data_IF_698319724312
#
_entry.id   IF_698319724312
#
_cell.length_a   1.000
_cell.length_b   1.000
_cell.length_c   1.000
_cell.angle_alpha   90.00
_cell.angle_beta   90.00
_cell.angle_gamma   90.00
#
_symmetry.space_group_name_H-M   'P 1'
#
loop_
_entity.id
_entity.type
_entity.pdbx_description
1 polymer ?
#
# COMPACT_ATOMS: atom_id res chain seq x y z
N UNK A 1 -30.99 -2.90 -13.40
CA UNK A 1 -30.12 -3.54 -12.83
C UNK A 1 -29.34 -4.71 -13.59
N UNK A 2 -28.60 -4.39 -14.06
CA UNK A 2 -27.43 -5.39 -15.78
C UNK A 2 -27.15 -6.37 -14.47
N UNK A 3 -27.68 -7.65 -14.81
CA UNK A 3 -27.65 -9.24 -14.35
C UNK A 3 -26.71 -9.36 -15.70
N UNK A 4 -25.47 -10.09 -14.99
CA UNK A 4 -24.38 -10.33 -16.01
C UNK A 4 -24.41 -12.02 -16.09
N UNK A 5 -24.28 -12.63 -17.29
CA UNK A 5 -24.12 -13.88 -17.12
C UNK A 5 -23.56 -15.09 -16.04
N UNK A 6 -22.88 -14.14 -15.75
CA UNK A 6 -21.48 -14.39 -14.31
C UNK A 6 -22.52 -14.70 -13.15
N UNK A 7 -23.36 -13.39 -13.45
CA UNK A 7 -23.97 -13.42 -12.10
C UNK A 7 -25.60 -14.51 -11.95
N UNK A 8 -25.98 -14.86 -13.46
CA UNK A 8 -26.77 -15.81 -13.66
C UNK A 8 -26.45 -17.14 -13.71
N UNK A 9 -24.93 -17.70 -13.65
CA UNK A 9 -24.46 -18.85 -13.36
C UNK A 9 -24.46 -18.92 -12.26
N UNK A 10 -24.03 -18.15 -11.65
CA UNK A 10 -23.39 -18.12 -9.58
C UNK A 10 -25.23 -18.40 -9.31
N UNK A 11 -26.15 -17.73 -9.35
CA UNK A 11 -27.13 -17.89 -8.99
C UNK A 11 -27.97 -19.45 -9.36
N UNK A 12 -27.96 -19.86 -10.45
CA UNK A 12 -28.41 -20.81 -10.65
C UNK A 12 -27.21 -22.36 -9.49
N UNK A 13 -25.71 -22.24 -9.98
CA UNK A 13 -24.95 -23.14 -8.86
C UNK A 13 -25.29 -22.97 -7.81
N UNK A 14 -26.29 -21.65 -7.06
CA UNK A 14 -26.22 -21.02 -5.68
C UNK A 14 -27.49 -22.02 -5.27
N UNK A 15 -28.62 -22.35 -6.51
CA UNK A 15 -29.71 -22.48 -5.95
C UNK A 15 -30.20 -24.23 -6.04
N UNK A 16 -29.01 -24.69 -6.94
CA UNK A 16 -29.22 -26.37 -6.55
C UNK A 16 -27.79 -26.94 -6.55
N UNK A 17 -27.26 -27.04 -5.74
CA UNK A 17 -26.08 -28.17 -5.26
C UNK A 17 -25.78 -29.07 -5.98
N UNK A 18 -26.57 -29.64 -6.71
CA UNK A 18 -26.79 -30.76 -7.84
C UNK A 18 -26.09 -30.22 -9.26
N UNK A 19 -25.39 -29.10 -9.41
CA UNK A 19 -25.14 -28.50 -10.58
C UNK A 19 -23.71 -27.99 -10.38
N UNK A 20 -22.87 -29.23 -11.38
CA UNK A 20 -21.62 -29.05 -10.69
C UNK A 20 -21.00 -27.75 -11.54
N UNK A 21 -21.51 -27.74 -12.91
CA UNK A 21 -21.28 -27.52 -14.39
C UNK A 21 -22.14 -26.65 -15.41
N UNK A 22 -22.49 -25.30 -14.96
CA UNK A 22 -22.93 -24.35 -15.91
C UNK A 22 -22.36 -23.24 -17.15
N UNK A 23 -22.52 -23.99 -18.30
CA UNK A 23 -21.70 -22.67 -19.45
C UNK A 23 -23.26 -22.06 -20.29
N UNK A 24 -22.81 -20.97 -20.59
CA UNK A 24 -23.68 -20.48 -21.74
C UNK A 24 -22.68 -20.39 -22.57
N UNK A 25 -23.33 -21.43 -23.76
CA UNK A 25 -22.83 -21.02 -25.56
C UNK A 25 -23.40 -20.11 -26.41
N UNK A 26 -23.07 -19.72 -27.34
CA UNK A 26 -23.51 -18.75 -28.34
C UNK A 26 -23.83 -20.04 -29.47
N UNK A 27 -25.33 -19.88 -30.29
CA UNK A 27 -25.50 -20.69 -31.20
C UNK A 27 -24.27 -21.05 -32.67
N UNK A 28 -23.03 -20.67 -32.20
CA UNK A 28 -21.61 -21.17 -33.08
C UNK A 28 -21.32 -22.41 -32.49
N UNK A 29 -21.51 -22.87 -30.85
CA UNK A 29 -20.92 -23.34 -29.83
C UNK A 29 -19.83 -22.58 -29.37
N UNK A 30 -19.71 -21.42 -28.89
CA UNK A 30 -18.43 -20.88 -28.39
C UNK A 30 -18.95 -20.27 -26.97
N UNK A 31 -18.14 -20.69 -25.83
CA UNK A 31 -18.33 -20.15 -24.63
C UNK A 31 -18.81 -18.69 -24.73
N UNK A 32 -19.45 -17.86 -23.72
CA UNK A 32 -19.95 -16.73 -23.51
C UNK A 32 -19.16 -16.19 -22.32
N UNK A 33 -18.50 -15.11 -22.23
CA UNK A 33 -17.81 -14.64 -21.38
C UNK A 33 -18.74 -14.23 -19.71
N UNK A 34 -18.33 -14.40 -18.78
CA UNK A 34 -19.00 -14.55 -17.60
C UNK A 34 -19.25 -12.62 -17.60
N UNK A 35 -18.79 -11.55 -17.95
CA UNK A 35 -18.56 -10.58 -17.55
C UNK A 35 -19.91 -9.96 -19.36
N UNK A 36 -20.78 -10.71 -20.09
CA UNK A 36 -21.52 -10.46 -20.92
C UNK A 36 -22.82 -9.74 -20.45
N UNK A 37 -23.65 -9.36 -20.55
CA UNK A 37 -24.51 -8.69 -20.12
C UNK A 37 -25.88 -9.47 -20.90
N UNK A 38 -26.91 -10.00 -20.07
CA UNK A 38 -27.66 -10.64 -20.13
C UNK A 38 -28.38 -10.53 -21.07
N UNK A 39 -28.86 -8.84 -21.46
CA UNK A 39 -29.21 -8.17 -22.81
C UNK A 39 -28.61 -8.64 -24.22
N UNK A 40 -27.37 -9.01 -23.93
CA UNK A 40 -26.96 -8.87 -25.35
C UNK A 40 -27.33 -10.35 -25.80
N UNK A 41 -26.97 -11.19 -24.47
CA UNK A 41 -27.24 -12.78 -24.72
C UNK A 41 -29.00 -13.13 -25.04
N UNK A 42 -29.80 -12.66 -24.53
CA UNK A 42 -31.15 -12.71 -24.77
C UNK A 42 -31.41 -12.02 -26.35
N UNK A 43 -30.68 -11.54 -27.04
CA UNK A 43 -31.01 -10.79 -28.46
C UNK A 43 -30.77 -11.91 -29.19
N UNK A 44 -29.95 -13.52 -29.33
CA UNK A 44 -29.59 -14.39 -30.23
C UNK A 44 -29.88 -15.60 -29.04
N UNK A 45 -30.33 -16.34 -30.10
CA UNK A 45 -30.33 -18.03 -29.92
C UNK A 45 -28.92 -18.06 -28.76
N UNK A 46 -29.03 -19.10 -27.74
CA UNK A 46 -28.11 -19.42 -26.89
C UNK A 46 -28.25 -20.33 -26.58
N UNK A 47 -27.57 -21.50 -26.26
CA UNK A 47 -27.48 -23.08 -25.60
C UNK A 47 -27.19 -22.85 -24.13
N UNK A 48 -27.73 -23.96 -23.36
CA UNK A 48 -26.79 -23.39 -21.84
C UNK A 48 -26.83 -25.39 -21.46
N UNK A 49 -25.65 -24.92 -21.13
CA UNK A 49 -24.88 -26.74 -20.75
C UNK A 49 -24.98 -26.45 -19.61
N UNK A 50 -25.88 -27.18 -19.26
CA UNK A 50 -25.62 -28.11 -17.77
C UNK A 50 -25.54 -29.32 -17.08
N UNK A 51 -24.33 -29.80 -16.33
CA UNK A 51 -23.95 -31.04 -16.12
C UNK A 51 -24.29 -32.00 -17.44
N UNK A 52 -24.09 -31.92 -18.59
CA UNK A 52 -23.69 -32.41 -19.49
C UNK A 52 -24.93 -32.54 -20.91
N UNK A 53 -26.05 -31.56 -20.16
CA UNK A 53 -27.57 -31.49 -20.63
C UNK A 53 -27.73 -30.01 -21.52
N UNK A 54 -27.06 -30.11 -22.75
CA UNK A 54 -27.85 -28.53 -23.82
C UNK A 54 -29.21 -28.57 -23.76
N UNK A 55 -29.74 -27.35 -23.11
CA UNK A 55 -31.01 -26.82 -22.96
C UNK A 55 -30.52 -25.57 -24.53
N UNK A 56 -31.62 -25.90 -25.47
CA UNK A 56 -31.56 -25.03 -26.66
C UNK A 56 -32.72 -23.57 -25.92
N UNK A 57 -32.50 -22.55 -26.05
CA UNK A 57 -33.38 -21.49 -25.27
C UNK A 57 -33.45 -20.52 -26.93
N UNK A 58 -34.40 -20.42 -27.48
CA UNK A 58 -35.15 -19.80 -28.17
C UNK A 58 -35.02 -18.27 -27.63
N UNK A 59 -34.29 -17.67 -27.99
CA UNK A 59 -34.63 -15.81 -27.55
C UNK A 59 -35.84 -15.51 -28.44
N UNK A 60 -37.03 -15.21 -27.79
CA UNK A 60 -38.17 -13.90 -28.25
C UNK A 60 -37.40 -13.00 -28.78
N UNK A 61 -37.10 -12.87 -29.80
CA UNK A 61 -36.72 -10.91 -30.76
C UNK A 61 -37.08 -10.87 -29.82
N UNK A 62 -36.98 -9.28 -30.08
CA UNK A 62 -37.74 -8.10 -29.79
C UNK A 62 -38.00 -7.65 -31.10
N UNK A 63 -39.75 -8.10 -31.09
CA UNK A 63 -39.77 -7.41 -32.43
C UNK A 63 -39.96 -6.10 -32.86
N UNK A 64 -39.96 -5.53 -34.18
CA UNK A 64 -39.95 -4.21 -34.64
C UNK A 64 -40.78 -3.71 -34.56
N UNK A 65 -41.34 -3.20 -33.71
CA UNK A 65 -42.38 -1.94 -33.69
C UNK A 65 -42.36 -0.44 -32.61
N UNK A 66 -41.55 0.49 -33.06
CA UNK A 66 -41.82 1.65 -32.22
C UNK A 66 -41.41 2.90 -33.30
N UNK A 67 -42.75 3.30 -33.68
CA UNK A 67 -42.86 4.72 -34.58
C UNK A 67 -43.85 5.32 -32.91
N UNK A 68 -43.80 4.63 -32.17
CA UNK A 68 -44.53 5.94 -31.12
C UNK A 68 -44.00 5.44 -29.66
N UNK A 69 -42.98 6.01 -29.17
CA UNK A 69 -42.78 5.62 -27.74
C UNK A 69 -41.70 7.09 -27.74
N UNK A 70 -41.45 7.83 -28.31
CA UNK A 70 -40.22 8.84 -27.16
C UNK A 70 -40.84 9.92 -26.52
N UNK A 71 -42.16 10.12 -25.93
CA UNK A 71 -42.46 10.92 -25.09
C UNK A 71 -42.16 9.60 -23.51
N UNK A 72 -42.15 8.44 -23.94
CA UNK A 72 -41.76 7.23 -22.47
C UNK A 72 -40.54 7.09 -22.28
N UNK A 73 -39.81 7.46 -23.03
CA UNK A 73 -38.41 7.37 -22.70
C UNK A 73 -37.72 8.40 -22.39
N UNK A 74 -38.83 9.32 -22.43
CA UNK A 74 -38.27 10.68 -21.76
C UNK A 74 -38.46 11.00 -20.31
N UNK A 75 -39.65 10.54 -20.70
CA UNK A 75 -40.14 10.72 -18.65
C UNK A 75 -39.24 9.68 -17.93
N UNK A 76 -38.82 8.73 -18.57
CA UNK A 76 -38.11 7.38 -18.04
C UNK A 76 -36.90 7.88 -17.60
N UNK A 77 -36.42 8.68 -18.84
CA UNK A 77 -34.80 9.52 -18.68
C UNK A 77 -35.03 10.88 -16.91
N UNK A 78 -36.03 11.23 -17.17
CA UNK A 78 -35.94 12.68 -16.45
C UNK A 78 -36.33 11.84 -14.75
N UNK A 79 -37.02 10.75 -14.65
CA UNK A 79 -37.46 10.11 -13.33
C UNK A 79 -35.88 9.08 -13.07
N UNK A 80 -35.28 8.77 -14.00
CA UNK A 80 -33.44 8.23 -13.67
C UNK A 80 -32.72 9.13 -13.12
N UNK A 81 -33.08 10.15 -13.89
CA UNK A 81 -32.19 11.74 -13.48
C UNK A 81 -32.52 11.98 -11.76
N UNK A 82 -33.44 12.57 -12.05
CA UNK A 82 -34.27 12.78 -10.43
C UNK A 82 -33.58 11.63 -9.19
N UNK A 83 -34.11 10.19 -10.01
CA UNK A 83 -33.60 9.80 -9.13
C UNK A 83 -32.09 9.61 -8.79
N UNK A 84 -30.89 9.47 -9.57
CA UNK A 84 -29.81 9.95 -9.56
C UNK A 84 -29.34 11.19 -8.87
N UNK A 85 -30.24 11.92 -8.95
CA UNK A 85 -30.25 13.47 -8.14
C UNK A 85 -30.53 13.24 -6.86
N UNK A 86 -31.52 12.58 -6.29
CA UNK A 86 -31.66 12.17 -4.95
C UNK A 86 -30.59 11.36 -4.42
N UNK A 87 -30.25 10.40 -4.95
CA UNK A 87 -29.62 8.83 -4.14
C UNK A 87 -28.01 9.52 -4.39
N UNK A 88 -27.78 10.41 -5.44
CA UNK A 88 -26.24 10.48 -5.31
C UNK A 88 -25.63 11.76 -4.03
N UNK A 89 -26.42 12.69 -3.26
CA UNK A 89 -25.92 12.99 -2.07
C UNK A 89 -26.21 12.43 -1.01
N UNK A 90 -26.74 11.63 -1.04
CA UNK A 90 -26.68 10.27 0.23
C UNK A 90 -26.08 9.06 0.20
N UNK A 91 -25.47 9.03 -1.20
CA UNK A 91 -24.38 7.98 -1.44
C UNK A 91 -22.19 8.87 -1.01
N UNK A 92 -22.51 10.35 -1.22
CA UNK A 92 -21.74 10.74 -1.02
C UNK A 92 -21.30 10.80 0.20
N UNK A 93 -22.15 11.22 0.98
CA UNK A 93 -22.16 11.52 1.91
C UNK A 93 -22.22 9.61 3.25
N UNK A 94 -22.11 8.92 3.15
CA UNK A 94 -22.07 7.87 3.02
C UNK A 94 -20.67 7.18 2.96
N UNK A 95 -20.39 7.81 1.62
CA UNK A 95 -18.72 7.70 1.61
C UNK A 95 -17.47 8.63 2.21
N UNK A 96 -17.93 9.60 2.36
CA UNK A 96 -17.18 10.88 2.81
C UNK A 96 -17.55 10.60 4.90
N UNK A 97 -18.67 10.01 5.05
CA UNK A 97 -18.04 9.02 6.26
C UNK A 97 -17.83 7.50 6.67
N UNK A 98 -17.69 6.86 5.25
CA UNK A 98 -16.41 5.58 5.88
C UNK A 98 -15.22 6.12 5.54
N UNK A 99 -15.18 7.01 4.67
CA UNK A 99 -13.46 7.71 4.01
C UNK A 99 -13.10 8.80 5.68
N UNK A 100 -13.74 9.20 6.81
CA UNK A 100 -13.30 9.40 7.81
C UNK A 100 -12.79 8.58 8.76
N UNK A 101 -13.90 7.87 8.93
CA UNK A 101 -13.95 6.66 9.68
C UNK A 101 -12.46 5.72 9.51
N UNK A 102 -12.20 5.42 7.96
CA UNK A 102 -11.07 5.22 7.58
C UNK A 102 -9.64 6.11 8.45
N UNK A 103 -9.77 6.76 7.69
CA UNK A 103 -8.85 8.32 8.57
C UNK A 103 -8.31 8.40 9.53
N UNK A 104 -9.40 7.73 10.62
CA UNK A 104 -9.28 8.23 11.96
C UNK A 104 -8.85 7.05 12.23
N UNK A 105 -8.71 5.45 11.59
CA UNK A 105 -8.44 4.37 11.89
C UNK A 105 -7.28 4.24 11.99
N UNK A 106 -6.98 4.90 10.50
CA UNK A 106 -5.28 5.19 10.03
C UNK A 106 -4.54 5.94 10.98
N UNK A 107 -4.99 7.22 11.39
CA UNK A 107 -4.47 7.92 12.06
C UNK A 107 -4.25 7.44 13.59
N UNK A 108 -5.25 6.98 14.24
CA UNK A 108 -4.82 6.30 15.47
C UNK A 108 -3.96 5.04 15.49
N UNK A 109 -3.54 3.79 14.35
CA UNK A 109 -2.49 3.19 14.01
C UNK A 109 -1.12 3.91 13.77
N UNK A 110 -1.55 5.18 13.39
CA UNK A 110 -0.17 5.90 12.98
C UNK A 110 0.25 6.64 14.79
N UNK A 111 -0.53 6.96 15.23
CA UNK A 111 0.19 7.56 16.67
C UNK A 111 1.09 6.98 17.10
N UNK A 112 0.95 5.47 17.82
CA UNK A 112 2.16 4.80 18.16
C UNK A 112 3.27 4.76 17.26
N UNK A 113 3.63 4.86 16.32
CA UNK A 113 4.43 4.76 15.29
C UNK A 113 5.27 5.95 15.27
N UNK A 114 4.56 7.20 14.99
CA UNK A 114 5.11 8.37 15.62
C UNK A 114 5.54 8.76 16.71
N UNK A 115 4.94 8.26 17.76
CA UNK A 115 5.25 8.31 19.53
C UNK A 115 6.95 7.51 19.57
N UNK A 116 6.90 6.41 19.32
CA UNK A 116 8.39 5.78 18.73
C UNK A 116 9.24 6.58 17.94
N UNK A 117 8.61 6.83 16.98
CA UNK A 117 9.64 7.61 16.13
C UNK A 117 10.43 8.96 17.03
N UNK A 118 9.51 9.34 17.29
CA UNK A 118 10.13 10.50 18.60
C UNK A 118 10.93 10.39 19.56
N UNK A 119 10.71 9.45 20.16
CA UNK A 119 11.34 8.78 21.41
C UNK A 119 12.80 8.41 20.74
N UNK A 120 12.93 7.75 19.68
CA UNK A 120 14.15 6.98 18.93
C UNK A 120 15.22 8.23 18.22
N UNK A 121 14.42 9.30 18.08
CA UNK A 121 15.08 10.62 17.71
C UNK A 121 15.98 11.34 18.56
N UNK A 122 14.96 11.71 20.01
CA UNK A 122 15.54 12.34 20.99
C UNK A 122 16.68 11.38 21.64
N UNK A 123 16.64 9.84 21.58
CA UNK A 123 17.68 9.23 21.91
C UNK A 123 18.52 9.33 21.17
N UNK A 124 18.69 9.29 19.87
CA UNK A 124 19.78 9.48 18.86
C UNK A 124 20.03 10.45 18.84
N UNK A 125 19.94 11.91 19.51
CA UNK A 125 19.93 12.85 19.74
C UNK A 125 20.92 13.65 20.96
N UNK A 126 20.50 12.23 22.10
CA UNK A 126 20.90 12.37 23.24
C UNK A 126 22.40 11.76 23.27
N UNK A 127 22.51 10.50 22.86
CA UNK A 127 23.29 9.82 22.46
C UNK A 127 24.65 11.02 21.47
N UNK A 128 24.59 11.47 20.26
CA UNK A 128 24.93 12.38 19.82
C UNK A 128 25.49 13.59 20.19
N UNK A 129 24.72 13.92 21.18
CA UNK A 129 25.59 15.22 22.27
C UNK A 129 26.75 14.53 23.21
N UNK A 130 25.94 13.15 23.89
CA UNK A 130 26.93 12.25 24.60
C UNK A 130 28.13 12.35 24.44
N UNK A 131 28.58 11.54 22.72
CA UNK A 131 29.49 11.50 21.82
C UNK A 131 30.14 12.85 21.67
N UNK A 132 29.79 13.92 21.95
CA UNK A 132 30.29 15.07 21.63
C UNK A 132 31.13 15.78 22.54
N UNK A 133 30.01 15.74 23.76
CA UNK A 133 31.05 15.90 25.19
C UNK A 133 32.20 14.80 25.59
N UNK A 134 32.04 13.87 25.63
CA UNK A 134 33.26 12.75 25.68
C UNK A 134 34.19 12.78 24.68
N UNK A 135 34.16 13.27 23.47
CA UNK A 135 34.88 13.91 22.55
C UNK A 135 35.76 15.16 22.69
N UNK A 136 34.87 15.99 23.61
CA UNK A 136 35.48 16.85 24.26
C UNK A 136 36.50 16.85 25.15
N UNK A 137 35.92 16.16 25.81
CA UNK A 137 36.71 15.99 27.47
C UNK A 137 37.57 14.79 27.09
N UNK A 138 37.78 13.97 26.05
CA UNK A 138 38.87 13.24 25.39
C UNK A 138 39.93 14.46 24.92
N UNK A 139 39.43 15.16 23.82
CA UNK A 139 40.17 15.93 23.52
C UNK A 139 41.14 16.61 24.51
N UNK A 140 40.63 17.40 25.53
CA UNK A 140 41.20 18.43 26.68
C UNK A 140 41.53 17.16 27.68
N UNK A 141 41.61 16.24 27.76
CA UNK A 141 42.70 15.81 28.42
C UNK A 141 43.74 15.01 27.63
N UNK A 142 43.69 14.42 26.43
CA UNK A 142 44.91 14.89 25.55
C UNK A 142 45.62 15.90 25.43
N UNK A 143 45.23 16.78 24.98
CA UNK A 143 45.76 18.52 24.96
C UNK A 143 46.80 18.88 26.74
N UNK A 144 45.83 18.48 27.34
CA UNK A 144 46.15 18.95 29.04
C UNK A 144 47.56 18.32 29.33
N UNK A 145 47.11 16.54 29.13
CA UNK A 145 48.35 15.81 29.42
C UNK A 145 49.64 15.26 28.28
N UNK A 146 49.73 16.39 27.04
CA UNK A 146 50.77 16.79 25.99
C UNK A 146 51.20 17.89 26.75
N UNK A 147 50.39 18.69 27.20
CA UNK A 147 50.97 20.42 27.70
C UNK A 147 51.69 20.00 28.71
N UNK A 148 51.42 19.16 30.54
CA UNK A 148 52.36 18.94 31.34
C UNK A 148 52.99 17.84 30.57
N UNK A 149 53.05 16.93 30.12
CA UNK A 149 54.72 16.53 29.75
C UNK A 149 55.50 17.18 29.20
N UNK A 150 55.61 18.48 28.47
CA UNK A 150 55.99 19.12 28.03
C UNK A 150 56.78 20.71 29.04
N UNK A 151 56.15 20.63 29.80
CA UNK A 151 56.40 21.45 31.00
C UNK A 151 57.14 21.33 32.19
N UNK A 152 56.96 20.16 32.31
CA UNK A 152 57.27 19.47 33.73
C UNK A 152 58.21 18.25 33.81
N UNK A 153 58.30 17.68 32.82
CA UNK A 153 58.74 16.04 32.54
C UNK A 153 59.84 15.54 31.69
N UNK A 154 59.56 16.06 30.43
CA UNK A 154 60.18 15.90 28.51
C UNK A 154 60.55 17.37 28.09
N UNK A 155 61.64 16.89 27.29
CA UNK A 155 61.82 18.33 26.43
C UNK A 155 61.18 17.71 25.08
N UNK A 156 60.76 19.14 24.44
CA UNK A 156 60.69 18.64 23.37
C UNK A 156 60.91 17.91 22.22
N UNK A 157 61.76 17.58 21.85
CA UNK A 157 62.47 16.52 21.37
C UNK A 157 61.92 15.14 21.29
N UNK A 158 61.85 14.63 22.95
CA UNK A 158 61.04 13.23 22.98
C UNK A 158 59.67 13.29 22.53
N UNK A 159 59.10 14.45 22.57
CA UNK A 159 57.34 14.69 22.58
C UNK A 159 57.43 14.28 21.65
N UNK A 160 58.10 14.54 19.80
CA UNK A 160 57.65 14.57 18.69
C UNK A 160 57.38 12.95 18.37
N UNK A 161 58.27 11.99 18.60
CA UNK A 161 57.59 10.33 18.10
C UNK A 161 56.22 10.05 18.63
N UNK A 162 56.04 10.70 20.35
CA UNK A 162 54.74 9.71 21.49
C UNK A 162 53.70 10.51 20.82
N UNK A 163 53.29 11.95 20.25
CA UNK A 163 52.54 12.93 19.86
C UNK A 163 52.19 12.40 18.70
N UNK A 164 53.02 12.55 17.37
CA UNK A 164 52.70 11.62 16.55
C UNK A 164 51.63 9.98 16.31
N UNK A 165 52.36 9.30 17.77
CA UNK A 165 51.69 7.84 17.69
C UNK A 165 50.61 8.21 17.93
N UNK A 166 49.83 9.21 18.98
CA UNK A 166 48.72 9.36 19.60
C UNK A 166 47.31 9.89 18.75
N UNK A 167 48.28 10.49 17.79
CA UNK A 167 47.32 11.72 16.86
C UNK A 167 46.93 10.55 15.79
N UNK A 168 47.62 9.52 15.10
CA UNK A 168 47.70 8.68 14.11
C UNK A 168 46.88 7.46 14.87
N UNK A 169 46.36 6.88 16.29
CA UNK A 169 45.84 6.37 17.04
C UNK A 169 44.35 6.99 17.21
N UNK A 170 44.10 7.70 17.62
CA UNK A 170 42.76 8.79 17.89
C UNK A 170 42.68 8.89 16.59
N UNK A 171 42.89 9.08 15.13
CA UNK A 171 42.42 9.13 13.84
C UNK A 171 41.89 8.01 13.40
N UNK A 172 42.88 6.87 13.86
CA UNK A 172 42.55 5.43 13.35
C UNK A 172 41.43 4.73 14.03
N UNK A 173 41.01 5.49 15.63
CA UNK A 173 39.86 4.88 15.92
C UNK A 173 38.58 5.71 16.12
N UNK A 174 38.54 7.10 15.29
CA UNK A 174 37.38 7.88 14.82
C UNK A 174 37.15 7.27 13.24
N UNK A 175 38.15 6.19 13.20
CA UNK A 175 37.90 6.60 11.41
C UNK A 175 37.27 5.15 11.72
N UNK A 176 37.67 4.01 12.80
CA UNK A 176 37.35 2.83 12.77
C UNK A 176 35.43 2.82 13.32
N UNK A 177 35.58 3.84 13.94
CA UNK A 177 33.86 4.17 14.67
C UNK A 177 33.28 4.91 13.38
N UNK A 178 33.29 5.84 12.51
CA UNK A 178 32.92 6.04 11.26
C UNK A 178 32.49 4.94 10.47
N UNK A 179 33.47 4.11 10.44
CA UNK A 179 33.11 2.49 8.78
C UNK A 179 32.21 1.83 9.90
N UNK A 180 32.56 1.63 11.45
CA UNK A 180 31.12 0.42 11.72
C UNK A 180 29.98 1.34 11.99
N UNK A 181 29.91 2.67 12.20
CA UNK A 181 28.36 3.29 12.28
C UNK A 181 27.60 3.54 10.77
N UNK A 182 28.79 3.67 9.68
CA UNK A 182 27.83 3.93 8.47
C UNK A 182 27.30 1.91 8.32
N UNK A 183 28.06 0.79 8.69
CA UNK A 183 28.03 -0.14 8.03
C UNK A 183 26.31 -0.42 8.63
N UNK A 184 26.34 -0.24 10.39
CA UNK A 184 25.16 -0.21 11.47
C UNK A 184 24.25 0.48 10.50
N UNK A 185 23.77 1.94 9.84
CA UNK A 185 23.25 2.46 9.30
C UNK A 185 22.64 1.69 8.05
N UNK A 186 23.33 1.10 7.26
CA UNK A 186 23.30 0.47 5.99
C UNK A 186 22.33 -1.14 5.98
N UNK A 187 22.65 -1.67 6.65
CA UNK A 187 22.29 -3.29 7.34
C UNK A 187 20.46 -2.64 7.86
N UNK A 188 20.53 -1.87 8.59
CA UNK A 188 19.47 -1.61 9.10
C UNK A 188 18.38 -0.81 8.31
N UNK A 189 18.88 0.16 7.41
CA UNK A 189 17.54 0.36 6.19
C UNK A 189 17.49 -0.73 5.26
N UNK A 190 18.39 -2.09 4.81
CA UNK A 190 18.29 -2.76 4.04
C UNK A 190 17.14 -3.94 4.99
N UNK A 191 17.15 -4.21 5.93
CA UNK A 191 16.18 -5.10 6.82
C UNK A 191 15.11 -4.50 6.48
N UNK A 192 14.58 -2.44 7.05
CA UNK A 192 13.24 -2.52 6.81
C UNK A 192 12.81 -2.53 5.35
N UNK A 193 13.38 -2.60 4.81
CA UNK A 193 12.82 -2.66 3.25
C UNK A 193 12.56 -3.72 2.88
N UNK A 194 13.26 -5.00 3.15
CA UNK A 194 12.20 -6.58 3.21
C UNK A 194 11.27 -6.55 3.75
N UNK A 195 11.26 -5.67 5.15
CA UNK A 195 9.95 -6.36 6.19
C UNK A 195 8.67 -5.92 5.57
N UNK A 196 8.85 -4.69 4.54
CA UNK A 196 7.41 -4.17 4.77
C UNK A 196 7.06 -4.18 3.34
N UNK A 197 7.80 -4.88 2.29
CA UNK A 197 7.25 -5.04 0.67
C UNK A 197 7.29 -6.35 1.01
#
# INVERSE_FOLDING_TARGET
MLTTVGDLLRDITAKDRGVHYAVLLNGDGQRISSCTFMETVLNKDFQLVINDVTHNVRSFGQGPSHEHVSGVDDVKYMVRLLHAALTLPQRQHAKHSELLMKQEELKEQLKPLETVKVQMAKDAHSKASMLGWVGLAYLSLQGGFLGYLTWYVFEWDTMEPVTYFITYTTSMIFFAYYMLTRQVKTRVSLFLYDTFM
#
